data_IF_545362257749
#
_entry.id   IF_545362257749
#
_cell.length_a   1.000
_cell.length_b   1.000
_cell.length_c   1.000
_cell.angle_alpha   90.00
_cell.angle_beta   90.00
_cell.angle_gamma   90.00
#
_symmetry.space_group_name_H-M   'P 1'
#
loop_
_entity.id
_entity.type
_entity.pdbx_description
1 polymer ?
#
# COMPACT_ATOMS: atom_id res chain seq x y z
N UNK A 1 -15.07 15.44 -17.48
CA UNK A 1 -13.74 14.66 -17.49
C UNK A 1 -13.09 14.67 -16.31
N UNK A 2 -12.77 13.90 -15.39
CA UNK A 2 -11.62 14.03 -14.39
C UNK A 2 -10.20 14.20 -14.84
N UNK A 3 -9.09 15.21 -14.53
CA UNK A 3 -7.68 15.34 -15.25
C UNK A 3 -7.08 13.73 -14.85
N UNK A 4 -7.46 12.87 -14.26
CA UNK A 4 -6.78 11.25 -14.14
C UNK A 4 -7.41 11.07 -15.91
N UNK A 5 -8.29 11.30 -16.25
CA UNK A 5 -9.13 10.34 -17.75
C UNK A 5 -8.32 11.43 -18.98
N UNK A 6 -8.57 12.74 -18.63
CA UNK A 6 -7.51 13.52 -19.66
C UNK A 6 -6.48 13.07 -20.09
N UNK A 7 -5.85 12.87 -18.81
CA UNK A 7 -3.96 12.09 -18.74
C UNK A 7 -3.80 10.80 -19.49
N UNK A 8 -5.22 9.99 -19.43
CA UNK A 8 -4.76 8.71 -19.89
C UNK A 8 -5.39 8.95 -21.01
N UNK A 9 -6.30 9.48 -21.84
CA UNK A 9 -6.22 9.57 -22.94
C UNK A 9 -4.83 10.50 -23.76
N UNK A 10 -4.34 11.23 -23.19
CA UNK A 10 -3.66 11.64 -24.34
C UNK A 10 -2.11 11.46 -23.69
N UNK A 11 -1.97 9.90 -23.01
CA UNK A 11 -1.02 9.11 -22.92
C UNK A 11 -1.68 8.04 -24.35
N UNK A 12 -2.78 7.62 -24.60
CA UNK A 12 -3.06 6.28 -25.25
C UNK A 12 -2.93 6.97 -26.55
N UNK A 13 -3.26 8.35 -26.97
CA UNK A 13 -2.87 9.09 -28.31
C UNK A 13 -1.49 9.50 -28.22
N UNK A 14 -0.86 9.38 -27.68
CA UNK A 14 1.01 9.64 -28.05
C UNK A 14 1.05 8.11 -27.91
N UNK A 15 1.09 6.67 -27.47
CA UNK A 15 1.14 5.49 -27.73
C UNK A 15 0.87 5.13 -29.18
N UNK A 16 -0.31 5.52 -29.32
CA UNK A 16 -0.70 5.48 -30.89
C UNK A 16 -0.01 5.96 -32.06
N UNK A 17 0.43 7.53 -31.44
CA UNK A 17 1.27 8.10 -32.63
C UNK A 17 2.40 7.33 -32.74
N UNK A 18 3.36 7.48 -31.92
CA UNK A 18 4.81 6.49 -31.89
C UNK A 18 4.51 5.43 -32.25
N UNK A 19 3.27 4.14 -32.25
CA UNK A 19 3.32 3.24 -33.20
C UNK A 19 3.14 3.34 -34.52
N UNK A 20 2.44 4.27 -34.70
CA UNK A 20 2.31 4.61 -36.25
C UNK A 20 3.98 5.37 -37.09
N UNK A 21 4.25 5.54 -36.00
CA UNK A 21 5.72 6.20 -37.00
C UNK A 21 6.37 5.32 -36.37
N UNK A 22 6.45 3.96 -36.06
CA UNK A 22 7.57 2.85 -35.39
C UNK A 22 7.58 2.36 -36.84
N UNK A 23 9.00 1.78 -37.16
CA UNK A 23 9.11 0.39 -37.98
C UNK A 23 8.78 -0.86 -37.48
N UNK A 24 7.34 -1.09 -37.25
CA UNK A 24 6.83 -2.08 -36.77
C UNK A 24 7.81 -3.77 -37.55
N UNK A 25 7.41 -4.94 -36.84
CA UNK A 25 7.70 -6.39 -37.32
C UNK A 25 6.47 -6.34 -37.62
N UNK A 26 6.13 -7.24 -38.77
CA UNK A 26 5.26 -7.63 -39.47
C UNK A 26 4.10 -8.25 -38.72
N UNK A 27 2.74 -8.27 -37.80
CA UNK A 27 2.00 -9.10 -36.95
C UNK A 27 1.92 -10.63 -37.59
N UNK A 28 2.41 -11.49 -37.30
CA UNK A 28 1.94 -12.59 -37.84
C UNK A 28 0.13 -13.22 -36.92
N UNK A 29 -0.26 -14.18 -37.37
CA UNK A 29 -1.40 -14.74 -36.67
C UNK A 29 -1.21 -15.45 -35.58
N UNK A 30 -0.44 -15.73 -35.12
CA UNK A 30 0.29 -15.83 -33.94
C UNK A 30 0.26 -14.91 -32.90
N UNK A 31 0.90 -14.17 -33.52
CA UNK A 31 1.18 -12.89 -32.44
C UNK A 31 -0.48 -12.14 -32.19
N UNK A 32 -1.10 -11.86 -33.20
CA UNK A 32 -2.63 -11.67 -33.37
C UNK A 32 -2.94 -12.68 -32.09
N UNK A 33 -3.45 -14.02 -32.26
CA UNK A 33 -3.50 -15.08 -31.41
C UNK A 33 -3.40 -14.57 -30.07
N UNK A 34 -1.90 -14.52 -29.57
CA UNK A 34 -1.70 -14.42 -28.38
C UNK A 34 -1.69 -12.81 -28.08
N UNK A 35 -2.01 -11.76 -28.43
CA UNK A 35 -2.73 -10.89 -28.36
C UNK A 35 -3.95 -10.59 -27.44
N UNK A 36 -4.97 -11.38 -28.55
CA UNK A 36 -6.15 -11.33 -27.94
C UNK A 36 -6.37 -12.25 -26.65
N UNK A 37 -5.53 -13.59 -26.60
CA UNK A 37 -5.41 -14.21 -25.33
C UNK A 37 -5.37 -13.59 -24.25
N UNK A 38 -4.31 -12.81 -24.61
CA UNK A 38 -3.72 -11.47 -23.28
C UNK A 38 -5.22 -10.65 -22.76
N UNK A 39 -5.67 -10.09 -23.60
CA UNK A 39 -6.73 -9.15 -23.65
C UNK A 39 -7.74 -9.78 -22.77
N UNK A 40 -8.30 -11.53 -23.33
CA UNK A 40 -9.37 -11.68 -22.62
C UNK A 40 -8.86 -12.19 -21.29
N UNK A 41 -7.80 -12.66 -21.04
CA UNK A 41 -6.94 -12.89 -19.60
C UNK A 41 -7.21 -11.55 -18.73
N UNK A 42 -6.83 -10.59 -19.18
CA UNK A 42 -6.80 -9.73 -18.77
C UNK A 42 -8.70 -9.12 -17.73
N UNK A 43 -9.13 -9.38 -19.16
CA UNK A 43 -10.89 -9.15 -18.62
C UNK A 43 -11.01 -9.98 -17.54
N UNK A 44 -11.01 -11.36 -17.66
CA UNK A 44 -11.39 -12.55 -16.54
C UNK A 44 -10.72 -11.84 -15.36
N UNK A 45 -9.36 -11.66 -15.42
CA UNK A 45 -8.45 -11.61 -13.83
C UNK A 45 -9.15 -9.90 -13.37
N UNK A 46 -9.79 -8.65 -14.08
CA UNK A 46 -10.46 -7.86 -13.70
C UNK A 46 -11.61 -8.41 -13.00
N UNK A 47 -12.26 -9.08 -14.11
CA UNK A 47 -13.44 -9.12 -13.19
C UNK A 47 -13.69 -9.95 -11.65
N UNK A 48 -12.80 -10.79 -12.00
CA UNK A 48 -12.32 -11.83 -10.63
C UNK A 48 -12.01 -10.83 -9.35
N UNK A 49 -11.24 -10.01 -9.79
CA UNK A 49 -10.57 -9.10 -8.93
C UNK A 49 -11.82 -8.03 -8.09
N UNK A 50 -12.81 -7.57 -8.91
CA UNK A 50 -13.79 -7.01 -8.90
C UNK A 50 -15.08 -7.70 -7.97
N UNK A 51 -14.98 -9.23 -8.06
CA UNK A 51 -15.60 -9.98 -7.37
C UNK A 51 -15.17 -10.15 -5.92
N UNK A 52 -13.66 -10.26 -5.97
CA UNK A 52 -12.99 -10.32 -4.72
C UNK A 52 -13.31 -9.49 -4.25
N UNK A 53 -13.15 -7.82 -4.53
CA UNK A 53 -13.50 -6.89 -3.81
C UNK A 53 -14.82 -6.86 -2.93
N UNK A 54 -16.07 -7.10 -3.84
CA UNK A 54 -17.26 -6.99 -3.07
C UNK A 54 -17.81 -7.97 -2.45
N UNK A 55 -16.91 -9.17 -2.36
CA UNK A 55 -17.12 -10.19 -1.42
C UNK A 55 -16.25 -9.90 0.15
N UNK A 56 -15.43 -9.25 -0.03
CA UNK A 56 -14.34 -8.98 1.13
C UNK A 56 -14.92 -7.50 1.59
N UNK A 57 -15.62 -7.17 1.08
CA UNK A 57 -16.58 -5.55 1.70
C UNK A 57 -18.10 -6.54 2.22
N UNK A 58 -18.24 -7.56 1.65
CA UNK A 58 -19.87 -7.88 2.22
C UNK A 58 -19.78 -8.60 3.48
N UNK A 59 -18.49 -9.01 3.49
CA UNK A 59 -18.15 -10.10 4.28
C UNK A 59 -17.07 -9.01 5.72
N UNK A 60 -16.92 -7.91 5.20
CA UNK A 60 -16.31 -7.01 6.12
C UNK A 60 -16.70 -6.51 7.05
N UNK A 61 -18.40 -6.13 6.10
CA UNK A 61 -19.57 -5.16 6.98
C UNK A 61 -19.79 -5.98 8.20
N UNK A 62 -20.05 -7.60 8.16
CA UNK A 62 -20.40 -8.23 9.41
C UNK A 62 -19.84 -7.84 10.84
N UNK A 63 -18.82 -7.69 10.42
CA UNK A 63 -18.02 -6.94 11.44
C UNK A 63 -17.86 -5.37 12.17
N UNK A 64 -18.03 -4.69 13.12
CA UNK A 64 -18.39 -3.59 13.53
C UNK A 64 -17.00 -2.77 13.43
N UNK A 65 -15.79 -3.64 13.89
CA UNK A 65 -14.60 -2.93 13.41
C UNK A 65 -14.22 -2.60 12.45
N UNK A 66 -14.74 -3.42 11.43
CA UNK A 66 -14.37 -2.83 9.79
C UNK A 66 -14.77 -1.59 9.61
N UNK A 67 -15.96 -1.19 9.97
CA UNK A 67 -16.75 0.13 9.73
C UNK A 67 -15.75 0.77 10.48
N UNK A 68 -15.65 1.45 11.57
CA UNK A 68 -14.41 1.65 12.45
C UNK A 68 -13.28 1.96 11.69
N UNK A 69 -12.36 0.88 11.26
CA UNK A 69 -11.45 1.19 10.17
C UNK A 69 -11.55 2.20 9.65
N UNK A 70 -12.62 2.31 8.52
CA UNK A 70 -13.00 2.61 7.01
C UNK A 70 -13.59 4.08 7.08
N UNK A 71 -13.14 4.83 8.94
CA UNK A 71 -13.36 6.40 9.03
C UNK A 71 -12.19 6.36 9.46
N UNK A 72 -11.22 5.94 9.26
CA UNK A 72 -9.72 6.13 9.55
C UNK A 72 -9.21 6.76 8.18
N UNK A 73 -8.42 7.65 7.69
CA UNK A 73 -8.09 8.15 6.86
C UNK A 73 -6.66 7.71 6.64
N UNK A 74 -6.88 6.64 5.37
CA UNK A 74 -6.07 6.24 4.86
C UNK A 74 -6.31 4.41 5.08
N UNK A 75 -7.32 4.00 5.45
CA UNK A 75 -7.87 2.58 5.29
C UNK A 75 -8.83 2.79 4.52
N UNK A 76 -8.48 1.90 3.57
CA UNK A 76 -9.77 1.79 2.22
C UNK A 76 -9.89 -0.03 2.27
N UNK A 77 -10.87 -0.31 2.04
CA UNK A 77 -11.77 -1.58 2.34
C UNK A 77 -11.03 -2.83 2.50
N UNK A 78 -9.79 -3.25 1.10
CA UNK A 78 -8.98 -3.96 1.01
C UNK A 78 -8.15 -3.68 2.39
N UNK A 79 -7.36 -2.38 2.78
CA UNK A 79 -6.57 -2.52 3.68
C UNK A 79 -6.84 -2.82 5.47
N UNK A 80 -8.62 -2.21 5.76
CA UNK A 80 -9.22 -2.67 7.23
C UNK A 80 -9.21 -4.17 6.98
N UNK A 81 -9.87 -4.91 5.50
CA UNK A 81 -9.98 -6.35 5.57
C UNK A 81 -8.47 -6.66 6.31
N UNK A 82 -7.67 -6.73 5.69
CA UNK A 82 -6.58 -7.11 5.69
C UNK A 82 -5.89 -6.40 7.21
N UNK A 83 -6.04 -5.67 7.58
CA UNK A 83 -5.76 -5.63 9.31
C UNK A 83 -6.14 -6.39 9.97
N UNK A 84 -7.56 -6.69 9.91
CA UNK A 84 -8.70 -7.35 10.53
C UNK A 84 -8.80 -8.86 10.61
N UNK A 85 -8.00 -8.88 9.08
CA UNK A 85 -7.99 -10.78 9.54
C UNK A 85 -6.72 -10.90 10.11
N UNK A 86 -6.04 -9.47 9.65
CA UNK A 86 -4.34 -9.89 10.28
C UNK A 86 -3.96 -9.85 12.11
N UNK A 87 -5.15 -9.44 12.84
CA UNK A 87 -4.97 -8.89 14.47
C UNK A 87 -6.54 -10.24 14.59
N UNK A 88 -7.84 -10.69 13.97
CA UNK A 88 -8.80 -11.46 14.34
C UNK A 88 -9.27 -10.59 15.21
N UNK A 89 -9.29 -10.99 16.39
CA UNK A 89 -10.52 -10.12 17.45
C UNK A 89 -9.26 -8.90 18.10
N UNK A 90 -9.60 -7.37 17.89
CA UNK A 90 -8.94 -6.72 18.44
C UNK A 90 -8.46 -6.19 19.68
N UNK A 91 -10.11 -6.67 20.44
CA UNK A 91 -10.44 -6.78 22.04
C UNK A 91 -9.48 -7.50 22.57
N UNK A 92 -8.26 -8.50 22.24
CA UNK A 92 -7.47 -9.30 22.96
C UNK A 92 -6.49 -8.78 23.43
N UNK A 93 -6.27 -7.28 22.46
CA UNK A 93 -4.62 -6.49 22.91
C UNK A 93 -4.80 -5.93 24.22
N UNK A 94 -4.17 -5.94 24.98
CA UNK A 94 -4.42 -4.88 26.57
C UNK A 94 -3.76 -3.48 26.19
N UNK A 95 -2.98 -3.24 25.23
CA UNK A 95 -2.41 -2.49 24.52
C UNK A 95 -2.30 -2.21 23.46
N UNK A 96 -1.83 -0.85 23.00
CA UNK A 96 -1.49 -0.56 21.12
C UNK A 96 0.08 -0.79 21.72
N UNK A 97 0.81 -0.99 22.40
CA UNK A 97 2.48 -1.54 22.49
C UNK A 97 2.37 -3.52 22.04
N UNK A 98 1.39 -4.07 22.34
CA UNK A 98 1.38 -5.61 21.66
C UNK A 98 0.76 -5.17 19.94
N UNK A 99 0.11 -4.48 20.02
CA UNK A 99 -0.54 -4.51 18.44
C UNK A 99 0.64 -4.11 17.65
N UNK A 100 1.82 -3.22 17.89
CA UNK A 100 2.81 -2.86 17.38
C UNK A 100 4.05 -3.89 17.41
N UNK A 101 3.99 -4.74 18.49
CA UNK A 101 4.80 -6.08 18.04
C UNK A 101 4.70 -6.77 17.64
N UNK A 102 3.00 -7.73 17.42
CA UNK A 102 2.56 -8.19 16.65
C UNK A 102 2.55 -7.99 14.82
N UNK A 103 3.17 -6.66 14.55
CA UNK A 103 3.28 -5.46 13.37
C UNK A 103 4.32 -5.53 13.30
N UNK A 104 5.49 -6.15 14.44
CA UNK A 104 6.88 -5.85 14.26
C UNK A 104 7.50 -4.55 14.18
N UNK A 105 6.53 -3.29 14.60
CA UNK A 105 7.25 -2.30 14.84
C UNK A 105 7.64 -1.91 16.17
N UNK A 106 8.23 -2.49 16.67
CA UNK A 106 8.59 -2.60 17.96
C UNK A 106 9.94 -2.28 18.00
N UNK A 107 10.97 -1.29 18.25
CA UNK A 107 11.73 -1.15 18.59
C UNK A 107 12.73 -2.13 19.23
N UNK A 108 13.97 -2.66 18.47
CA UNK A 108 15.28 -3.34 18.57
C UNK A 108 16.61 -2.81 18.29
N UNK A 109 17.22 -2.59 19.16
CA UNK A 109 18.42 -2.29 19.36
C UNK A 109 19.39 -4.05 19.27
N UNK A 110 20.36 -4.05 18.14
CA UNK A 110 21.15 -5.05 18.21
C UNK A 110 22.24 -4.54 18.97
N UNK A 111 22.11 -4.79 19.96
CA UNK A 111 23.52 -4.59 20.99
C UNK A 111 24.72 -5.68 20.92
N UNK A 112 25.71 -5.58 20.29
CA UNK A 112 26.49 -6.38 20.14
C UNK A 112 27.91 -5.77 20.20
N UNK A 113 28.88 -5.86 21.57
CA UNK A 113 30.63 -6.02 21.31
C UNK A 113 30.40 -4.27 21.75
N UNK A 114 31.70 -3.44 21.96
CA UNK A 114 32.17 -2.36 22.36
C UNK A 114 31.38 -1.05 21.53
N UNK A 115 30.56 -1.23 20.76
CA UNK A 115 29.96 -0.03 20.00
C UNK A 115 28.42 -0.22 20.43
N UNK A 116 27.69 -0.38 21.60
CA UNK A 116 26.45 -0.43 21.97
C UNK A 116 25.67 0.41 21.76
N UNK A 117 26.80 2.01 22.64
CA UNK A 117 26.29 2.80 22.93
C UNK A 117 26.09 3.52 20.96
N UNK A 118 26.39 3.41 20.03
CA UNK A 118 25.77 3.56 19.04
C UNK A 118 25.04 3.07 18.20
N UNK A 119 24.34 2.40 18.95
CA UNK A 119 23.29 1.53 18.44
C UNK A 119 21.71 2.48 17.94
N UNK A 120 21.72 2.19 16.79
CA UNK A 120 20.49 2.77 16.12
C UNK A 120 18.91 1.76 16.37
N UNK A 121 18.32 2.23 17.05
CA UNK A 121 17.24 1.50 17.34
C UNK A 121 16.63 1.73 15.96
N UNK A 122 16.50 -0.24 15.54
CA UNK A 122 15.11 -0.14 14.21
C UNK A 122 14.21 -1.20 14.25
N UNK A 123 13.16 -0.84 13.50
CA UNK A 123 11.48 -1.90 14.00
C UNK A 123 12.21 -3.39 14.01
N UNK A 124 11.49 -3.95 14.75
CA UNK A 124 12.05 -5.67 14.75
C UNK A 124 11.89 -6.67 13.82
N UNK A 125 10.96 -6.02 12.88
CA UNK A 125 10.41 -7.28 11.62
C UNK A 125 10.11 -8.58 12.07
N UNK A 126 10.02 -8.77 13.43
CA UNK A 126 9.46 -9.94 13.77
C UNK A 126 8.61 -10.95 13.99
N UNK A 127 7.64 -9.53 13.49
CA UNK A 127 5.92 -9.55 13.70
C UNK A 127 5.75 -10.22 11.97
N UNK A 128 4.00 -10.06 12.46
CA UNK A 128 3.52 -10.14 11.06
C UNK A 128 3.57 -9.17 9.30
N UNK A 129 4.23 -9.62 8.52
CA UNK A 129 4.43 -9.28 7.44
C UNK A 129 3.04 -8.49 6.85
N UNK A 130 2.01 -9.03 6.69
CA UNK A 130 1.03 -8.70 6.18
C UNK A 130 0.01 -7.53 6.85
N UNK A 131 0.19 -7.31 8.01
CA UNK A 131 -0.15 -6.56 8.98
C UNK A 131 0.86 -5.17 8.83
N UNK A 132 1.90 -5.41 9.04
CA UNK A 132 2.84 -3.71 8.60
C UNK A 132 2.83 -3.91 7.72
N UNK A 133 3.03 -4.40 6.42
CA UNK A 133 2.51 -3.98 5.55
C UNK A 133 1.29 -2.82 4.40
N UNK A 134 0.11 -3.72 5.30
CA UNK A 134 -1.60 -3.11 5.33
C UNK A 134 -0.67 -1.95 5.78
N UNK A 135 -0.71 -1.60 7.24
CA UNK A 135 -0.46 -0.40 8.23
C UNK A 135 0.33 0.90 7.46
N UNK A 136 1.30 0.21 6.79
CA UNK A 136 2.15 1.17 6.14
C UNK A 136 1.58 1.51 4.99
N UNK A 137 0.96 0.91 4.22
CA UNK A 137 0.48 1.48 2.88
C UNK A 137 -0.63 2.26 3.32
N UNK A 138 -1.68 2.51 4.65
CA UNK A 138 -2.67 3.23 5.33
C UNK A 138 -1.49 4.29 5.53
N UNK A 139 -0.75 4.07 6.11
CA UNK A 139 0.18 5.72 6.81
C UNK A 139 0.54 6.21 5.75
N UNK A 140 0.68 5.45 4.23
CA UNK A 140 1.38 5.84 3.31
C UNK A 140 0.06 7.34 2.40
N UNK A 141 -0.94 6.47 2.46
CA UNK A 141 -2.12 6.86 2.06
C UNK A 141 -2.58 8.51 2.47
N UNK A 142 -2.36 8.34 4.49
CA UNK A 142 -3.02 9.09 5.40
C UNK A 142 -1.52 10.18 4.85
N UNK A 143 -0.59 10.11 4.54
CA UNK A 143 0.61 11.19 4.31
C UNK A 143 0.51 12.39 3.19
N UNK A 144 -0.63 11.19 2.55
CA UNK A 144 -0.51 11.99 0.95
C UNK A 144 -1.92 12.77 0.55
N UNK A 145 -2.99 12.73 1.45
CA UNK A 145 -4.53 13.05 1.37
C UNK A 145 -5.21 13.32 2.74
N UNK A 146 -4.81 12.95 3.60
CA UNK A 146 -5.10 13.57 4.50
C UNK A 146 -4.19 15.12 5.30
N UNK A 147 -5.20 15.79 5.39
CA UNK A 147 -4.37 17.31 5.84
C UNK A 147 -3.85 17.41 7.14
N UNK A 148 -4.20 16.50 8.62
CA UNK A 148 -3.67 16.58 9.43
C UNK A 148 -2.27 15.33 9.45
N UNK A 149 -2.19 14.02 8.57
CA UNK A 149 -1.30 13.42 8.41
C UNK A 149 -0.63 14.09 7.52
N UNK A 150 -0.52 14.69 6.80
CA UNK A 150 0.23 15.72 5.86
C UNK A 150 1.14 16.85 6.78
N UNK A 151 0.30 17.51 7.41
CA UNK A 151 1.01 18.12 8.70
C UNK A 151 2.19 18.05 9.19
N UNK A 152 1.74 16.85 10.00
CA UNK A 152 2.42 15.61 11.09
C UNK A 152 3.62 15.30 10.05
N UNK A 153 3.66 14.64 9.38
CA UNK A 153 4.51 14.12 8.41
C UNK A 153 5.45 15.04 8.12
N UNK A 154 4.86 16.24 7.15
CA UNK A 154 6.06 17.53 6.63
C UNK A 154 6.45 17.60 8.37
N UNK A 155 6.42 17.88 9.33
CA UNK A 155 7.19 18.18 10.24
C UNK A 155 8.43 17.55 10.50
N UNK A 156 7.86 16.04 10.50
CA UNK A 156 8.91 14.74 10.69
C UNK A 156 10.02 14.87 9.54
N UNK A 157 9.70 15.78 8.46
CA UNK A 157 10.53 15.36 7.56
C UNK A 157 11.56 16.87 7.07
N UNK A 158 10.76 17.89 8.32
CA UNK A 158 11.73 19.13 8.00
C UNK A 158 13.08 19.13 8.55
N UNK A 159 13.86 19.51 7.68
CA UNK A 159 15.55 19.48 7.98
C UNK A 159 16.25 17.83 7.32
N UNK A 160 15.49 16.97 7.17
CA UNK A 160 15.97 15.53 6.85
C UNK A 160 15.75 15.64 5.33
N UNK A 161 15.04 16.45 5.21
CA UNK A 161 14.64 16.22 3.26
C UNK A 161 15.74 15.46 2.60
N UNK A 162 16.74 15.41 2.45
CA UNK A 162 18.33 15.50 2.17
C UNK A 162 18.51 13.75 2.14
N UNK A 163 17.90 13.30 3.06
CA UNK A 163 18.18 11.65 3.94
C UNK A 163 17.87 11.07 2.77
N UNK A 164 18.92 9.96 2.60
CA UNK A 164 18.23 8.64 1.90
C UNK A 164 17.37 8.14 2.45
N UNK A 165 15.94 7.73 2.04
CA UNK A 165 15.12 6.74 2.18
C UNK A 165 14.13 7.65 3.33
N UNK A 166 14.61 8.87 3.71
CA UNK A 166 13.61 9.42 4.80
C UNK A 166 12.39 9.35 4.92
N UNK A 167 11.68 9.52 3.78
CA UNK A 167 10.35 9.40 3.52
C UNK A 167 10.16 8.31 3.71
N UNK A 168 10.47 7.04 3.46
CA UNK A 168 9.58 5.68 3.82
C UNK A 168 9.73 5.19 5.27
N UNK A 169 11.17 6.09 5.54
CA UNK A 169 11.36 5.52 7.45
C UNK A 169 10.38 6.66 8.12
N UNK A 170 9.83 7.61 7.81
CA UNK A 170 8.79 8.52 8.50
C UNK A 170 7.68 7.78 8.26
N UNK A 171 6.98 7.45 6.98
CA UNK A 171 5.88 6.78 6.65
C UNK A 171 5.55 5.25 7.94
N UNK A 172 7.22 4.40 7.56
CA UNK A 172 7.07 3.43 9.14
C UNK A 172 6.94 4.16 10.28
N UNK A 173 7.08 5.19 10.83
CA UNK A 173 7.30 5.65 11.78
C UNK A 173 5.84 6.07 12.51
N UNK A 174 4.98 6.44 10.72
CA UNK A 174 3.59 6.99 10.87
C UNK A 174 2.11 5.85 11.43
N UNK A 175 3.21 4.25 10.60
CA UNK A 175 2.20 2.96 10.77
C UNK A 175 2.43 2.97 11.74
#
# INVERSE_FOLDING_TARGET
>A
STKRGIAQTQRLEKIHRLASESVGCPIGPAVEFEAELLVVKLKQVREQLKKTGDLIEDYGMEFSEYSYLLTIPGFGPYIAARVLASISNPWRFDSSNQLLKIAGYDLCAERSGKRSDDAVALISKRGNSELRYALYQAAHIASTRNPDFIGYFTRMLRGRERERGIKTKMKVKLA
#
